data_IF_120228987287
#
_entry.id   IF_120228987287
#
_cell.length_a   1.000
_cell.length_b   1.000
_cell.length_c   1.000
_cell.angle_alpha   90.00
_cell.angle_beta   90.00
_cell.angle_gamma   90.00
#
_symmetry.space_group_name_H-M   'P 1'
#
loop_
_entity.id
_entity.type
_entity.pdbx_description
1 polymer ?
#
# COMPACT_ATOMS: atom_id res chain seq x y z
N UNK A 1 28.34 -39.97 1.42
CA UNK A 1 28.65 -38.62 1.75
C UNK A 1 28.93 -38.35 3.05
N UNK A 2 30.28 -37.77 3.22
CA UNK A 2 30.49 -37.79 4.82
C UNK A 2 30.32 -36.27 5.15
N UNK A 3 30.23 -36.14 6.24
CA UNK A 3 29.83 -34.87 6.79
C UNK A 3 30.87 -33.61 6.04
N UNK A 4 32.16 -33.99 5.77
CA UNK A 4 33.19 -32.79 5.12
C UNK A 4 32.46 -32.88 3.44
N UNK A 5 32.39 -33.51 2.83
CA UNK A 5 31.61 -33.61 1.45
C UNK A 5 30.29 -32.61 1.47
N UNK A 6 29.32 -32.91 3.00
CA UNK A 6 27.99 -32.07 2.78
C UNK A 6 28.36 -30.10 3.13
N UNK A 7 29.36 -30.32 3.94
CA UNK A 7 30.41 -28.71 4.66
C UNK A 7 30.69 -28.30 2.49
N UNK A 8 31.49 -28.75 2.18
CA UNK A 8 32.15 -28.30 0.98
C UNK A 8 31.03 -27.77 -0.39
N UNK A 9 29.65 -28.91 -0.67
CA UNK A 9 28.91 -28.70 -1.02
C UNK A 9 27.80 -27.38 -0.91
N UNK A 10 27.19 -27.60 0.41
CA UNK A 10 27.26 -26.27 0.78
C UNK A 10 27.62 -25.05 0.92
N UNK A 11 29.04 -24.88 0.59
CA UNK A 11 29.77 -23.86 0.55
C UNK A 11 30.05 -23.40 -0.75
N UNK A 12 30.27 -24.48 -1.43
CA UNK A 12 29.77 -24.11 -2.65
C UNK A 12 28.73 -23.87 -3.62
N UNK A 13 27.48 -23.99 -3.00
CA UNK A 13 26.28 -23.82 -3.34
C UNK A 13 26.05 -22.35 -3.60
N UNK A 14 26.36 -21.97 -2.00
CA UNK A 14 26.33 -20.47 -0.98
C UNK A 14 27.81 -19.36 -1.94
N UNK A 15 28.73 -20.35 -2.30
CA UNK A 15 29.27 -19.13 -3.13
C UNK A 15 28.42 -18.89 -4.92
N UNK A 16 27.95 -20.01 -5.09
CA UNK A 16 27.68 -19.42 -6.28
C UNK A 16 26.18 -19.11 -6.47
N UNK A 17 25.45 -19.34 -5.36
CA UNK A 17 24.35 -18.42 -5.24
C UNK A 17 24.48 -16.65 -5.34
N UNK A 18 25.63 -16.83 -4.28
CA UNK A 18 26.04 -15.67 -4.03
C UNK A 18 26.54 -15.21 -5.35
N UNK A 19 27.69 -15.28 -6.05
CA UNK A 19 28.30 -14.54 -7.05
C UNK A 19 26.44 -14.16 -8.70
N UNK A 20 25.65 -15.45 -8.43
CA UNK A 20 24.62 -14.90 -9.30
C UNK A 20 23.92 -14.17 -8.52
N UNK A 21 23.80 -13.44 -7.77
CA UNK A 21 23.12 -12.65 -7.31
C UNK A 21 23.98 -11.38 -7.15
N UNK A 22 25.14 -11.54 -7.35
CA UNK A 22 25.81 -10.49 -7.30
C UNK A 22 25.67 -9.97 -8.52
N UNK A 23 25.96 -11.07 -9.58
CA UNK A 23 26.07 -10.67 -11.08
C UNK A 23 24.78 -10.04 -11.48
N UNK A 24 23.83 -10.98 -11.25
CA UNK A 24 22.16 -10.44 -10.98
C UNK A 24 22.10 -8.85 -11.16
N UNK A 25 22.66 -8.05 -9.65
CA UNK A 25 22.46 -7.16 -9.50
C UNK A 25 23.65 -6.06 -10.06
N UNK A 26 24.89 -6.41 -10.58
CA UNK A 26 25.31 -5.84 -11.56
C UNK A 26 24.83 -5.67 -12.59
N UNK A 27 24.94 -6.82 -13.18
CA UNK A 27 23.79 -6.91 -14.89
C UNK A 27 22.66 -5.65 -14.62
N UNK A 28 21.80 -5.91 -13.55
CA UNK A 28 20.80 -4.58 -13.31
C UNK A 28 21.32 -3.28 -13.69
N UNK A 29 22.31 -3.13 -12.72
CA UNK A 29 22.71 -1.80 -12.37
C UNK A 29 23.10 -1.02 -13.87
N UNK A 30 23.39 -1.95 -14.79
CA UNK A 30 24.10 -1.79 -16.34
C UNK A 30 23.04 -1.12 -17.09
N UNK A 31 21.72 -1.78 -16.29
CA UNK A 31 20.51 -1.57 -17.60
C UNK A 31 19.46 -0.16 -17.32
N UNK A 32 19.52 -0.03 -18.59
CA UNK A 32 18.33 1.90 -18.59
C UNK A 32 17.49 1.70 -17.90
N UNK A 33 16.17 2.43 -17.25
CA UNK A 33 15.16 2.29 -16.94
C UNK A 33 14.61 1.50 -18.02
N UNK A 34 13.10 0.70 -17.63
CA UNK A 34 12.55 0.01 -18.61
C UNK A 34 11.12 0.92 -18.38
N UNK A 35 10.38 0.74 -19.73
CA UNK A 35 9.20 1.39 -19.84
C UNK A 35 7.98 0.12 -18.99
N UNK A 36 7.12 0.85 -18.85
CA UNK A 36 6.25 0.37 -17.63
C UNK A 36 5.17 -0.98 -17.78
N UNK A 37 5.15 -0.46 -19.60
CA UNK A 37 4.30 -2.19 -20.46
C UNK A 37 5.62 -3.32 -20.41
N UNK A 38 6.80 -2.65 -20.48
CA UNK A 38 7.59 -3.92 -20.78
C UNK A 38 8.00 -4.58 -19.69
N UNK A 39 8.00 -3.67 -18.56
CA UNK A 39 7.72 -4.19 -17.37
C UNK A 39 6.76 -5.19 -17.26
N UNK A 40 5.60 -4.95 -17.35
CA UNK A 40 4.47 -5.98 -17.35
C UNK A 40 4.50 -7.65 -17.92
N UNK A 41 5.42 -7.04 -19.48
CA UNK A 41 5.80 -8.33 -19.99
C UNK A 41 6.39 -9.16 -19.31
N UNK A 42 7.45 -8.78 -18.38
CA UNK A 42 8.67 -9.53 -17.83
C UNK A 42 7.54 -10.06 -16.61
N UNK A 43 6.53 -9.62 -15.77
CA UNK A 43 5.59 -10.19 -15.15
C UNK A 43 5.41 -11.27 -15.04
N UNK A 44 4.51 -11.28 -16.45
CA UNK A 44 4.35 -12.37 -17.33
C UNK A 44 5.37 -13.35 -17.67
N UNK A 45 6.08 -13.43 -18.22
CA UNK A 45 7.54 -14.30 -17.85
C UNK A 45 7.57 -14.96 -16.47
N UNK A 46 8.09 -13.90 -16.17
CA UNK A 46 8.43 -14.51 -14.05
C UNK A 46 7.19 -15.06 -13.61
N UNK A 47 5.59 -14.87 -13.94
CA UNK A 47 4.57 -15.90 -13.48
C UNK A 47 4.75 -16.98 -14.54
N UNK A 48 4.88 -17.25 -15.58
CA UNK A 48 5.43 -18.52 -16.41
C UNK A 48 6.19 -19.13 -15.31
N UNK A 49 7.49 -18.57 -15.41
CA UNK A 49 8.51 -19.24 -14.68
C UNK A 49 7.65 -20.06 -12.83
N UNK A 50 7.22 -19.21 -12.34
CA UNK A 50 6.37 -19.53 -11.42
C UNK A 50 5.43 -21.04 -11.75
N UNK A 51 4.69 -21.21 -12.40
CA UNK A 51 3.98 -22.15 -12.84
C UNK A 51 4.93 -23.39 -13.09
N UNK A 52 6.47 -23.27 -14.02
CA UNK A 52 7.51 -23.84 -14.03
C UNK A 52 7.91 -24.76 -12.70
N UNK A 53 8.26 -24.01 -12.39
CA UNK A 53 9.06 -24.16 -10.65
C UNK A 53 7.86 -24.79 -10.01
N UNK A 54 6.40 -24.25 -9.70
CA UNK A 54 5.43 -25.31 -9.23
C UNK A 54 5.51 -26.95 -9.83
N UNK A 55 5.52 -27.11 -11.23
CA UNK A 55 5.98 -28.68 -11.86
C UNK A 55 7.21 -28.64 -11.35
N UNK A 56 8.36 -27.96 -11.27
CA UNK A 56 9.57 -29.02 -11.36
C UNK A 56 9.42 -29.36 -9.92
N UNK A 57 8.82 -28.40 -8.71
CA UNK A 57 8.58 -28.53 -7.02
C UNK A 57 7.76 -30.00 -7.04
N UNK A 58 7.35 -30.06 -7.61
CA UNK A 58 6.22 -31.32 -7.80
C UNK A 58 6.88 -32.82 -8.26
N UNK A 59 7.49 -32.22 -9.63
CA UNK A 59 8.36 -33.99 -10.27
C UNK A 59 9.55 -34.32 -8.76
N UNK A 60 10.05 -32.90 -8.19
CA UNK A 60 10.96 -33.40 -6.86
C UNK A 60 10.56 -34.12 -5.97
N UNK A 61 9.25 -34.55 -5.68
CA UNK A 61 8.30 -35.23 -4.87
C UNK A 61 8.59 -36.19 -4.83
N UNK A 62 8.03 -36.80 -6.29
CA UNK A 62 8.81 -38.40 -6.35
C UNK A 62 9.92 -38.49 -7.09
N UNK A 63 10.94 -37.87 -7.43
CA UNK A 63 11.87 -38.27 -7.85
C UNK A 63 12.79 -39.19 -6.77
N UNK A 64 14.18 -39.96 -7.05
CA UNK A 64 15.31 -40.91 -6.08
C UNK A 64 15.71 -39.44 -4.84
N UNK A 65 16.27 -40.11 -3.92
CA UNK A 65 16.49 -38.74 -2.60
C UNK A 65 17.34 -38.07 -3.42
N UNK A 66 18.49 -38.83 -4.10
CA UNK A 66 20.04 -38.16 -4.51
C UNK A 66 19.46 -36.93 -5.43
N UNK A 67 18.67 -37.41 -6.26
CA UNK A 67 18.07 -36.13 -7.57
C UNK A 67 17.56 -35.38 -6.70
N UNK A 68 16.33 -35.37 -5.89
CA UNK A 68 15.60 -34.96 -4.60
C UNK A 68 16.58 -33.48 -4.43
N UNK A 69 17.42 -33.68 -4.03
CA UNK A 69 18.37 -32.92 -3.00
C UNK A 69 18.81 -31.87 -3.95
N UNK A 70 19.98 -32.17 -5.12
CA UNK A 70 20.24 -31.78 -5.83
C UNK A 70 19.43 -31.34 -6.91
N UNK A 71 18.54 -31.34 -6.98
CA UNK A 71 17.31 -30.63 -7.77
C UNK A 71 16.65 -29.56 -7.56
N UNK A 72 16.30 -29.59 -5.71
CA UNK A 72 15.69 -28.64 -4.79
C UNK A 72 16.78 -27.35 -4.49
N UNK A 73 18.31 -27.59 -4.63
CA UNK A 73 19.36 -26.92 -4.58
C UNK A 73 19.40 -25.51 -5.82
N UNK A 74 19.11 -26.52 -6.97
CA UNK A 74 19.30 -25.93 -8.05
C UNK A 74 18.03 -24.70 -8.48
N UNK A 75 16.70 -25.88 -8.06
CA UNK A 75 15.57 -25.21 -8.14
C UNK A 75 15.34 -23.30 -7.04
N UNK A 76 16.07 -23.87 -6.02
CA UNK A 76 16.07 -22.19 -5.35
C UNK A 76 16.95 -21.80 -5.86
N UNK A 77 18.26 -22.08 -6.21
CA UNK A 77 19.29 -20.94 -6.80
C UNK A 77 19.11 -20.03 -8.13
N UNK A 78 17.92 -20.88 -9.03
CA UNK A 78 16.96 -20.31 -10.29
C UNK A 78 16.19 -19.56 -9.28
N UNK A 79 15.63 -19.90 -8.73
CA UNK A 79 13.82 -19.24 -8.19
C UNK A 79 14.81 -17.98 -7.32
N UNK A 80 15.89 -18.12 -6.50
CA UNK A 80 16.50 -16.56 -5.99
C UNK A 80 16.79 -15.69 -7.06
N UNK A 81 17.74 -16.31 -8.14
CA UNK A 81 18.16 -15.24 -9.83
C UNK A 81 16.74 -14.61 -10.31
N UNK A 82 15.33 -14.91 -10.08
CA UNK A 82 14.88 -15.45 -10.96
C UNK A 82 13.56 -13.78 -10.41
N UNK A 83 13.65 -13.97 -8.35
CA UNK A 83 13.28 -13.12 -7.71
C UNK A 83 13.91 -11.76 -7.80
N UNK A 84 14.98 -11.73 -7.51
CA UNK A 84 16.15 -10.89 -7.63
C UNK A 84 15.76 -10.11 -9.11
N UNK A 85 16.00 -10.72 -10.01
CA UNK A 85 14.89 -10.02 -11.35
C UNK A 85 14.03 -9.83 -11.28
N UNK A 86 12.99 -9.83 -10.32
CA UNK A 86 11.75 -9.67 -10.49
C UNK A 86 11.77 -8.66 -9.10
N UNK A 87 12.08 -8.47 -8.37
CA UNK A 87 12.28 -7.23 -7.77
C UNK A 87 13.06 -5.85 -8.56
N UNK A 88 13.44 -5.92 -8.94
CA UNK A 88 14.55 -4.80 -9.97
C UNK A 88 13.36 -4.56 -11.26
N UNK A 89 13.15 -5.37 -11.75
CA UNK A 89 11.44 -5.06 -12.52
C UNK A 89 10.51 -4.30 -11.99
N UNK A 90 10.29 -4.87 -10.72
CA UNK A 90 9.26 -4.29 -10.11
C UNK A 90 8.99 -2.59 -9.95
N UNK A 91 10.32 -2.16 -10.04
CA UNK A 91 11.17 -0.87 -10.15
C UNK A 91 11.21 -0.20 -11.28
N UNK A 92 10.88 -1.27 -12.17
CA UNK A 92 10.96 -0.28 -13.82
C UNK A 92 12.44 -0.54 -14.33
N UNK A 93 13.53 -0.97 -13.76
CA UNK A 93 15.06 -1.07 -13.68
C UNK A 93 15.31 0.40 -13.38
N UNK A 94 14.92 1.31 -12.76
CA UNK A 94 15.43 2.44 -11.86
C UNK A 94 16.00 2.69 -11.22
N UNK A 95 17.32 3.09 -11.30
CA UNK A 95 17.85 3.49 -9.88
C UNK A 95 17.82 4.50 -9.08
N UNK A 96 16.77 5.21 -10.00
CA UNK A 96 16.38 6.39 -8.92
C UNK A 96 15.64 6.13 -8.19
N UNK A 97 15.26 5.03 -8.08
CA UNK A 97 14.36 4.19 -6.59
C UNK A 97 15.21 4.07 -5.62
N UNK A 98 16.70 4.65 -5.74
CA UNK A 98 17.52 4.37 -4.29
C UNK A 98 18.12 5.66 -3.71
N UNK A 99 18.15 6.93 -4.47
CA UNK A 99 18.67 7.96 -4.23
C UNK A 99 17.39 9.17 -4.20
N UNK A 100 15.78 8.96 -4.61
CA UNK A 100 14.56 9.76 -4.74
C UNK A 100 13.32 9.04 -4.69
N UNK A 101 12.49 10.17 -5.14
CA UNK A 101 11.53 9.45 -5.46
C UNK A 101 10.51 10.04 -6.32
N UNK A 102 10.11 8.53 -7.31
CA UNK A 102 10.06 9.30 -8.63
C UNK A 102 8.52 10.02 -8.84
N UNK A 103 7.89 9.42 -7.59
CA UNK A 103 6.27 10.27 -7.46
C UNK A 103 6.46 10.78 -6.33
N UNK A 104 6.19 12.44 -6.21
CA UNK A 104 5.57 13.00 -4.97
C UNK A 104 4.24 12.71 -4.39
N UNK A 105 3.35 12.33 -5.53
CA UNK A 105 1.95 12.61 -5.20
C UNK A 105 1.48 11.75 -3.82
N UNK A 106 1.54 10.27 -3.83
CA UNK A 106 1.42 9.43 -2.79
C UNK A 106 1.97 10.04 -1.62
N UNK A 107 3.07 10.21 -1.41
CA UNK A 107 3.91 10.44 -0.04
C UNK A 107 3.47 11.95 0.25
N UNK A 108 3.17 12.96 -0.44
CA UNK A 108 2.30 13.68 -0.02
C UNK A 108 0.99 13.86 0.74
N UNK A 109 0.05 12.99 0.37
CA UNK A 109 -0.85 12.88 0.91
C UNK A 109 -0.62 12.28 2.06
N UNK A 110 0.26 11.41 2.19
CA UNK A 110 0.52 10.52 3.39
C UNK A 110 1.53 10.82 4.19
N UNK A 111 2.28 11.45 4.06
CA UNK A 111 3.09 12.20 4.87
C UNK A 111 2.44 13.65 5.73
N UNK A 112 2.18 14.38 4.84
CA UNK A 112 1.45 15.79 4.91
C UNK A 112 0.45 15.87 6.05
N UNK A 113 -0.87 14.70 5.35
CA UNK A 113 -2.33 14.40 6.14
C UNK A 113 -1.79 13.89 7.36
N UNK A 114 -0.92 12.62 7.89
CA UNK A 114 -0.14 11.67 9.14
C UNK A 114 0.28 12.91 9.67
N UNK A 115 0.96 14.07 9.61
CA UNK A 115 1.64 15.13 10.20
C UNK A 115 0.60 15.97 10.95
N UNK A 116 -0.18 16.45 9.75
CA UNK A 116 -1.42 17.47 10.55
C UNK A 116 -2.68 17.20 10.36
N UNK A 117 -2.98 16.00 10.75
CA UNK A 117 -4.12 15.45 10.69
C UNK A 117 -5.20 16.18 11.54
N UNK A 118 -4.67 16.09 13.04
CA UNK A 118 -5.25 17.47 13.83
C UNK A 118 -5.65 18.49 12.96
N UNK A 119 -4.91 19.13 12.55
CA UNK A 119 -5.61 20.62 12.18
C UNK A 119 -6.15 20.54 10.83
N UNK A 120 -5.52 19.32 9.53
CA UNK A 120 -5.98 19.39 8.45
C UNK A 120 -7.57 18.91 8.52
N UNK A 121 -8.21 17.88 9.57
CA UNK A 121 -8.70 16.26 9.35
C UNK A 121 -8.64 15.59 7.73
N UNK A 122 -9.88 15.04 7.39
CA UNK A 122 -10.01 14.46 6.28
C UNK A 122 -10.05 15.43 5.33
N UNK A 123 -10.89 16.36 5.09
CA UNK A 123 -11.23 17.24 4.55
C UNK A 123 -10.42 18.28 3.91
N UNK A 124 -8.78 19.21 4.70
CA UNK A 124 -8.30 20.32 4.77
C UNK A 124 -7.29 20.54 4.12
N UNK A 125 -6.54 19.01 3.68
CA UNK A 125 -5.57 18.99 2.47
C UNK A 125 -5.27 20.13 1.65
N UNK A 126 -6.06 19.95 0.84
CA UNK A 126 -5.98 20.88 -0.84
C UNK A 126 -6.42 22.34 -0.15
N UNK A 127 -7.70 22.27 0.41
CA UNK A 127 -7.87 24.19 0.54
C UNK A 127 -6.33 24.81 1.49
N UNK A 128 -5.80 24.06 2.38
CA UNK A 128 -4.78 24.44 3.18
C UNK A 128 -3.35 24.51 2.24
N UNK A 129 -2.91 23.48 1.74
CA UNK A 129 -1.80 23.84 1.03
C UNK A 129 -1.77 24.31 -0.45
N UNK A 130 -3.19 24.56 -0.90
CA UNK A 130 -3.54 25.73 -1.47
C UNK A 130 -3.40 27.20 -1.54
N UNK A 131 -3.73 27.56 -0.11
CA UNK A 131 -3.85 28.57 0.63
C UNK A 131 -1.90 29.10 0.99
N UNK A 132 -1.50 28.19 1.53
CA UNK A 132 -0.30 28.10 1.89
C UNK A 132 0.71 28.20 0.92
N UNK A 133 0.88 27.90 0.05
CA UNK A 133 1.40 28.27 -1.57
C UNK A 133 0.84 29.50 -2.45
N UNK A 134 -0.46 29.79 -1.81
CA UNK A 134 -0.94 31.49 -2.02
C UNK A 134 -0.19 32.24 -1.12
N UNK A 135 0.24 32.47 -0.26
CA UNK A 135 0.55 33.37 0.30
C UNK A 135 2.45 33.02 0.85
N UNK A 136 2.45 32.21 -0.25
CA UNK A 136 4.49 31.63 -0.46
C UNK A 136 4.49 32.53 -1.48
N UNK A 137 6.03 32.51 -1.51
CA UNK A 137 6.49 33.68 -2.38
C UNK A 137 6.84 33.04 -4.15
N UNK A 138 6.72 31.55 -4.16
CA UNK A 138 6.39 30.82 -5.58
C UNK A 138 5.86 30.24 -6.17
N UNK A 139 4.26 30.28 -5.53
CA UNK A 139 3.10 29.95 -6.01
C UNK A 139 2.82 29.00 -7.12
N UNK A 140 3.17 27.93 -6.78
CA UNK A 140 3.41 26.78 -7.60
C UNK A 140 1.76 26.42 -8.11
N UNK A 141 1.17 26.25 -7.59
CA UNK A 141 -0.56 26.31 -7.50
C UNK A 141 -1.56 27.39 -8.56
N UNK A 142 -0.10 28.53 -9.19
CA UNK A 142 -1.17 29.67 -9.52
C UNK A 142 -2.05 29.31 -11.17
N UNK A 143 -1.54 28.22 -11.30
CA UNK A 143 -2.21 27.52 -12.48
C UNK A 143 -3.30 27.06 -12.57
N UNK A 144 -3.85 26.38 -11.03
CA UNK A 144 -4.82 25.50 -10.67
C UNK A 144 -6.08 26.27 -10.83
N UNK A 145 -7.13 26.17 -11.42
CA UNK A 145 -8.68 26.94 -11.57
C UNK A 145 -9.40 26.06 -10.83
N UNK A 146 -9.37 24.91 -10.55
CA UNK A 146 -10.37 23.60 -10.19
C UNK A 146 -9.21 22.64 -9.17
N UNK A 147 -10.07 22.48 -8.62
CA UNK A 147 -9.85 21.64 -7.14
C UNK A 147 -10.83 20.45 -6.82
N UNK A 148 -11.16 19.23 -6.20
CA UNK A 148 -11.88 18.13 -5.81
C UNK A 148 -12.01 18.70 -4.38
N UNK A 149 -13.03 19.62 -3.93
CA UNK A 149 -13.38 19.10 -2.44
C UNK A 149 -14.03 18.26 -1.47
N UNK A 150 -12.64 17.47 -0.76
CA UNK A 150 -13.11 16.39 -0.53
C UNK A 150 -14.18 15.82 0.40
N UNK A 151 -14.95 17.08 1.01
CA UNK A 151 -16.52 16.97 1.47
C UNK A 151 -16.88 16.53 0.83
N UNK A 152 -16.97 16.17 -0.97
CA UNK A 152 -18.32 15.83 -1.80
C UNK A 152 -17.42 15.55 -2.65
N UNK A 153 -16.46 15.69 -2.55
CA UNK A 153 -15.83 15.04 -4.41
C UNK A 153 -16.34 15.94 -5.38
N UNK A 154 -16.89 16.89 -5.50
CA UNK A 154 -17.52 18.09 -6.66
C UNK A 154 -15.61 18.57 -6.58
N UNK A 155 -15.75 18.78 -8.02
CA UNK A 155 -14.81 19.66 -8.58
C UNK A 155 -15.15 21.32 -8.10
N UNK A 156 -14.68 21.56 -7.82
CA UNK A 156 -14.80 23.45 -7.62
C UNK A 156 -13.86 24.47 -7.76
N UNK A 157 -14.36 25.60 -7.97
CA UNK A 157 -13.18 26.94 -8.18
C UNK A 157 -12.08 26.94 -6.98
N UNK A 158 -11.20 26.65 -7.42
CA UNK A 158 -9.89 27.57 -6.15
C UNK A 158 -10.40 28.30 -5.19
N UNK A 159 -11.16 29.22 -5.49
CA UNK A 159 -11.51 30.43 -4.74
C UNK A 159 -11.81 29.57 -3.66
N UNK A 160 -12.92 28.74 -3.94
CA UNK A 160 -13.50 28.11 -3.00
C UNK A 160 -12.71 27.63 -1.89
N UNK A 161 -11.56 26.67 -2.47
CA UNK A 161 -10.36 26.70 -1.85
C UNK A 161 -9.95 27.22 -0.71
N UNK A 162 -9.09 28.49 -0.91
CA UNK A 162 -8.99 29.33 -0.90
C UNK A 162 -9.80 30.17 0.07
N UNK A 163 -10.81 29.98 0.18
CA UNK A 163 -11.69 30.54 1.68
C UNK A 163 -12.07 29.23 2.59
N UNK A 164 -11.96 28.21 2.34
CA UNK A 164 -11.88 27.31 3.21
C UNK A 164 -10.44 26.52 3.60
N UNK A 165 -9.03 27.33 3.02
CA UNK A 165 -8.15 27.38 3.81
C UNK A 165 -7.78 28.48 4.93
N UNK A 166 -8.46 29.19 4.62
CA UNK A 166 -8.43 30.19 5.80
C UNK A 166 -9.28 30.19 7.22
N UNK A 167 -10.08 29.40 7.02
CA UNK A 167 -10.91 29.07 7.56
C UNK A 167 -10.10 27.90 8.68
N UNK A 168 -9.46 27.21 7.86
CA UNK A 168 -8.68 25.74 8.83
C UNK A 168 -7.62 26.82 9.78
N UNK A 169 -6.75 27.55 8.67
CA UNK A 169 -5.80 27.97 9.29
C UNK A 169 -6.04 28.46 10.36
N UNK A 170 -7.08 29.52 10.26
CA UNK A 170 -7.67 30.14 11.56
C UNK A 170 -8.11 29.55 13.06
N UNK A 171 -9.17 28.59 12.50
CA UNK A 171 -9.70 27.59 13.40
C UNK A 171 -8.66 26.31 13.92
N UNK A 172 -7.55 25.83 13.46
CA UNK A 172 -7.03 24.43 13.74
C UNK A 172 -5.54 24.46 13.35
N UNK A 173 -5.15 25.99 13.16
CA UNK A 173 -3.51 26.25 13.47
C UNK A 173 -3.27 26.97 14.00
N UNK A 174 -2.16 26.76 15.02
CA UNK A 174 -0.79 27.75 15.38
C UNK A 174 -0.32 28.65 14.22
N UNK A 175 0.27 30.12 14.30
CA UNK A 175 0.86 30.36 13.55
C UNK A 175 2.68 29.49 13.50
N UNK A 176 2.94 28.95 14.64
CA UNK A 176 4.22 27.94 14.30
C UNK A 176 3.80 26.73 13.32
N UNK A 177 3.02 26.27 13.52
CA UNK A 177 2.59 24.72 13.18
C UNK A 177 2.17 25.32 11.53
N UNK A 178 1.56 26.43 11.46
CA UNK A 178 1.14 26.71 9.78
C UNK A 178 2.65 27.15 9.20
N UNK A 179 3.53 27.61 10.03
CA UNK A 179 4.54 27.63 9.00
C UNK A 179 5.25 26.74 8.70
N UNK A 180 5.24 25.58 10.07
CA UNK A 180 5.88 24.33 9.39
C UNK A 180 4.63 23.65 8.17
N UNK A 181 3.71 23.43 8.60
CA UNK A 181 3.04 22.93 7.26
C UNK A 181 3.31 24.08 6.49
N UNK A 182 3.22 24.81 6.07
CA UNK A 182 3.50 25.97 4.43
C UNK A 182 4.70 25.38 4.05
N UNK A 183 6.07 25.45 5.00
CA UNK A 183 7.06 24.78 4.83
C UNK A 183 7.20 23.61 4.07
N UNK A 184 6.28 22.48 4.40
CA UNK A 184 6.38 21.11 3.99
C UNK A 184 5.79 21.00 2.94
N UNK A 185 4.81 21.76 2.62
CA UNK A 185 3.66 22.07 1.83
C UNK A 185 4.74 22.42 0.32
N UNK A 186 5.38 23.77 0.70
CA UNK A 186 6.43 24.05 -0.29
C UNK A 186 7.41 22.83 -0.81
N UNK A 187 7.99 22.67 0.01
CA UNK A 187 8.32 21.26 -0.46
C UNK A 187 8.26 19.97 -0.96
N UNK A 188 7.27 19.75 -1.02
CA UNK A 188 6.08 18.93 -1.89
C UNK A 188 5.86 19.17 -3.32
N UNK A 189 5.15 21.11 -3.27
CA UNK A 189 4.30 21.58 -4.28
C UNK A 189 5.68 21.91 -5.25
N UNK A 190 6.93 22.21 -4.97
CA UNK A 190 8.02 22.72 -6.35
C UNK A 190 8.34 21.40 -6.52
N UNK A 191 8.08 20.25 -6.21
CA UNK A 191 8.40 19.06 -6.50
C UNK A 191 7.35 18.41 -7.68
N UNK A 192 6.71 19.19 -7.89
CA UNK A 192 4.98 18.74 -8.75
C UNK A 192 5.19 19.51 -10.24
N UNK A 193 5.44 19.10 -11.00
CA UNK A 193 4.51 19.33 -12.30
C UNK A 193 3.26 20.67 -12.70
N UNK A 194 3.07 21.47 -12.88
CA UNK A 194 1.95 22.43 -13.54
C UNK A 194 0.97 20.98 -13.90
N UNK A 195 1.25 20.14 -14.81
CA UNK A 195 0.19 18.94 -15.07
C UNK A 195 0.13 18.31 -14.29
N UNK A 196 0.92 17.73 -12.84
CA UNK A 196 0.94 17.30 -12.23
C UNK A 196 -0.20 18.04 -11.18
N UNK A 197 -0.10 18.93 -10.97
CA UNK A 197 -1.07 19.62 -9.95
C UNK A 197 -2.64 19.66 -10.43
N UNK A 198 -2.73 20.15 -11.67
CA UNK A 198 -3.88 20.71 -12.61
C UNK A 198 -5.20 19.12 -13.00
N UNK A 199 -3.92 17.90 -13.17
CA UNK A 199 -4.57 16.94 -13.87
C UNK A 199 -4.80 15.98 -13.12
N UNK A 200 -3.96 16.00 -12.02
CA UNK A 200 -4.05 14.72 -10.83
C UNK A 200 -3.85 15.03 -8.95
N UNK A 201 -2.92 15.56 -8.86
CA UNK A 201 -2.49 15.65 -8.03
C UNK A 201 -4.31 16.61 -6.78
N UNK A 202 -4.37 17.43 -7.33
CA UNK A 202 -5.92 18.18 -6.76
C UNK A 202 -7.06 17.69 -6.78
N UNK A 203 -7.26 16.76 -7.77
CA UNK A 203 -8.44 16.10 -8.58
C UNK A 203 -8.27 14.67 -8.04
N UNK A 204 -7.32 13.93 -7.52
CA UNK A 204 -7.32 12.85 -6.60
C UNK A 204 -8.18 13.30 -5.39
N UNK A 205 -9.08 12.39 -4.71
CA UNK A 205 -9.30 11.18 -3.76
C UNK A 205 -8.13 11.83 -2.33
N UNK A 206 -7.50 12.24 -2.40
CA UNK A 206 -6.61 12.83 -1.12
C UNK A 206 -6.37 11.38 -0.07
N UNK A 207 -6.21 11.94 0.85
CA UNK A 207 -5.88 11.09 2.64
C UNK A 207 -6.97 10.25 2.39
N UNK A 208 -6.80 8.92 2.66
CA UNK A 208 -7.81 8.23 2.95
C UNK A 208 -7.61 6.73 4.02
N UNK A 209 -6.25 6.35 4.82
CA UNK A 209 -6.17 6.18 5.88
C UNK A 209 -7.42 5.94 7.23
N UNK A 210 -7.48 4.86 7.72
CA UNK A 210 -8.37 4.90 9.19
C UNK A 210 -7.39 5.99 9.85
N UNK A 211 -8.08 6.45 11.04
CA UNK A 211 -7.25 7.39 12.10
C UNK A 211 -5.94 6.55 12.76
N UNK A 212 -6.49 5.50 13.38
CA UNK A 212 -5.18 3.95 13.39
C UNK A 212 -4.24 4.31 12.62
N UNK A 213 -4.41 3.79 11.62
CA UNK A 213 -3.13 4.13 10.62
C UNK A 213 -2.20 5.80 10.81
N UNK A 214 -2.77 6.57 11.10
CA UNK A 214 -2.61 8.05 11.72
C UNK A 214 -1.30 7.53 12.33
N UNK A 215 -2.16 7.10 13.00
CA UNK A 215 -0.73 6.97 14.55
C UNK A 215 0.69 6.79 14.42
N UNK A 216 1.10 5.61 13.83
CA UNK A 216 2.28 4.97 13.08
C UNK A 216 3.00 6.14 12.16
N UNK A 217 1.78 6.47 10.91
CA UNK A 217 2.21 7.74 10.34
C UNK A 217 2.56 8.94 10.73
N UNK A 218 2.54 9.28 11.94
CA UNK A 218 2.38 10.71 11.84
C UNK A 218 3.78 10.73 13.21
N UNK A 219 3.98 9.23 13.62
CA UNK A 219 4.78 9.23 14.55
C UNK A 219 6.37 9.28 13.64
N UNK A 220 6.02 8.35 12.55
CA UNK A 220 7.07 8.84 11.25
C UNK A 220 7.20 9.83 10.71
N UNK A 221 6.41 10.55 10.54
CA UNK A 221 6.66 11.96 9.58
C UNK A 221 6.98 12.88 10.91
N UNK A 222 6.88 12.83 11.88
CA UNK A 222 7.41 13.89 13.07
C UNK A 222 9.04 13.57 12.96
N UNK A 223 9.79 12.00 12.86
CA UNK A 223 10.67 12.06 13.21
C UNK A 223 11.70 12.30 11.79
N UNK A 224 11.03 12.77 10.57
CA UNK A 224 12.00 13.40 9.40
C UNK A 224 11.20 14.63 8.79
N UNK A 225 12.44 15.45 8.58
CA UNK A 225 11.96 16.52 7.98
C UNK A 225 11.51 16.53 6.32
N UNK A 226 10.41 17.13 6.10
CA UNK A 226 10.19 16.97 4.26
C UNK A 226 11.25 16.39 3.26
N UNK A 227 12.11 17.21 3.72
CA UNK A 227 13.58 16.92 2.90
C UNK A 227 14.00 15.61 2.98
N UNK A 228 13.86 15.09 4.18
CA UNK A 228 14.20 13.22 4.88
C UNK A 228 13.15 12.78 4.26
N UNK A 229 12.33 12.72 3.57
CA UNK A 229 10.98 11.78 3.65
C UNK A 229 11.26 10.68 3.11
N UNK A 230 12.26 10.68 1.94
CA UNK A 230 12.97 9.06 1.12
C UNK A 230 13.39 8.55 2.24
N UNK A 231 13.50 8.49 3.80
CA UNK A 231 14.47 7.67 5.18
C UNK A 231 13.17 6.79 5.25
N UNK A 232 11.93 7.69 5.91
CA UNK A 232 10.78 7.03 6.02
C UNK A 232 9.92 6.19 4.91
N UNK A 233 10.16 6.78 3.66
CA UNK A 233 9.67 6.19 2.53
C UNK A 233 10.40 4.44 2.58
N UNK A 234 11.91 4.27 3.14
CA UNK A 234 12.58 3.06 3.12
C UNK A 234 12.11 2.44 4.45
N UNK A 235 11.16 2.58 4.97
CA UNK A 235 10.61 1.91 5.79
C UNK A 235 10.14 0.51 5.45
N UNK A 236 9.55 1.07 4.77
CA UNK A 236 7.99 -0.15 3.87
C UNK A 236 9.54 -1.15 3.64
N UNK A 237 10.59 -0.79 3.07
CA UNK A 237 11.07 -2.06 2.75
C UNK A 237 11.83 -2.76 3.54
N UNK A 238 11.94 -2.30 4.84
CA UNK A 238 12.44 -2.60 6.19
C UNK A 238 11.21 -3.76 6.49
N UNK A 239 9.98 -3.32 6.23
CA UNK A 239 8.83 -4.08 6.42
C UNK A 239 8.61 -5.14 5.86
N UNK A 240 8.73 -5.11 4.98
CA UNK A 240 8.72 -5.76 3.45
C UNK A 240 9.72 -6.69 3.26
N UNK A 241 10.75 -6.78 3.52
CA UNK A 241 12.13 -7.85 3.96
C UNK A 241 11.32 -8.39 5.86
N UNK A 242 11.33 -7.93 6.42
CA UNK A 242 11.13 -8.30 7.51
C UNK A 242 10.16 -9.36 7.80
N UNK A 243 8.50 -9.41 6.99
CA UNK A 243 7.77 -10.20 6.61
C UNK A 243 8.36 -11.36 5.85
N UNK A 244 8.96 -11.35 4.66
CA UNK A 244 9.84 -12.59 4.26
C UNK A 244 10.63 -13.51 5.50
N UNK A 245 11.11 -12.33 6.05
CA UNK A 245 11.98 -13.42 6.79
C UNK A 245 11.38 -14.23 8.08
N UNK A 246 9.94 -13.84 7.75
CA UNK A 246 9.28 -14.18 9.34
C UNK A 246 8.52 -15.30 7.91
N UNK A 247 8.19 -15.32 7.21
CA UNK A 247 7.90 -16.12 6.22
C UNK A 247 8.96 -17.24 6.23
N UNK A 248 10.04 -17.14 6.00
CA UNK A 248 10.95 -17.96 5.89
C UNK A 248 11.26 -19.00 7.42
N UNK A 249 11.34 -18.03 8.00
CA UNK A 249 11.21 -18.77 9.87
C UNK A 249 9.86 -19.62 9.70
N UNK A 250 8.45 -19.01 9.38
CA UNK A 250 7.84 -20.07 10.23
C UNK A 250 7.29 -21.22 9.15
N UNK A 251 7.50 -20.88 7.41
CA UNK A 251 7.34 -21.62 6.19
C UNK A 251 8.30 -22.49 5.93
N UNK A 252 9.72 -22.01 6.03
CA UNK A 252 11.16 -22.34 4.92
C UNK A 252 11.16 -21.40 4.13
N UNK A 253 12.33 -21.58 3.28
CA UNK A 253 12.80 -21.09 2.09
C UNK A 253 12.10 -21.34 1.49
N UNK A 254 11.68 -22.11 0.92
CA UNK A 254 10.86 -22.57 -0.43
C UNK A 254 9.95 -21.49 -0.64
N UNK A 255 8.68 -21.44 0.64
CA UNK A 255 7.69 -21.09 0.41
C UNK A 255 8.04 -19.12 0.60
N UNK A 256 8.99 -19.13 1.61
CA UNK A 256 9.24 -17.64 1.03
C UNK A 256 9.69 -17.31 -0.02
N UNK A 257 10.77 -18.00 -1.14
CA UNK A 257 11.25 -17.79 -2.42
C UNK A 257 9.25 -17.52 -3.64
N UNK A 258 9.04 -18.82 -3.67
CA UNK A 258 7.04 -18.26 -3.89
C UNK A 258 6.56 -17.44 -3.47
N UNK A 259 6.60 -16.58 -2.26
CA UNK A 259 5.50 -15.58 -1.78
C UNK A 259 6.36 -14.24 -2.25
N UNK A 260 7.65 -14.29 -1.64
CA UNK A 260 8.45 -13.21 -2.84
C UNK A 260 8.69 -13.03 -4.47
N UNK A 261 7.96 -14.53 -5.37
CA UNK A 261 8.11 -14.48 -6.11
C UNK A 261 6.58 -14.08 -6.67
N UNK A 262 5.35 -14.38 -5.76
CA UNK A 262 3.77 -13.79 -5.78
C UNK A 262 3.77 -12.37 -5.55
N UNK A 263 4.89 -11.84 -5.10
CA UNK A 263 5.35 -10.31 -4.73
C UNK A 263 5.22 -9.26 -5.66
N UNK A 264 6.38 -9.95 -6.37
CA UNK A 264 6.88 -9.25 -7.66
C UNK A 264 6.00 -9.64 -9.09
N UNK A 265 5.31 -10.17 -9.08
CA UNK A 265 4.55 -10.80 -10.35
C UNK A 265 3.11 -10.35 -10.31
N UNK A 266 2.74 -10.21 -8.96
CA UNK A 266 1.22 -9.68 -8.91
C UNK A 266 1.32 -8.21 -9.12
N UNK A 267 -0.06 -8.24 -10.32
CA UNK A 267 -0.16 -7.04 -11.03
C UNK A 267 -0.72 -6.09 -10.14
N UNK A 268 -1.62 -6.43 -9.32
CA UNK A 268 -2.41 -5.43 -7.74
C UNK A 268 -0.70 -5.05 -7.48
N UNK A 269 0.37 -5.47 -7.33
CA UNK A 269 1.55 -4.38 -6.66
C UNK A 269 2.52 -3.69 -7.73
N UNK A 270 1.44 -3.54 -8.97
CA UNK A 270 1.93 -2.20 -9.78
C UNK A 270 2.34 -0.76 -8.96
N UNK A 271 1.58 -0.65 -8.22
CA UNK A 271 1.35 0.38 -7.05
C UNK A 271 0.64 -0.13 -6.02
N UNK A 272 1.51 0.57 -4.82
CA UNK A 272 2.01 1.27 -4.60
C UNK A 272 3.58 1.13 -4.76
N UNK A 273 4.71 1.62 -5.26
CA UNK A 273 6.00 1.61 -5.46
C UNK A 273 6.57 1.44 -4.08
N UNK A 274 7.41 0.44 -3.87
CA UNK A 274 8.23 0.12 -2.58
C UNK A 274 9.27 0.80 -2.02
N UNK A 275 9.24 1.59 -1.37
CA UNK A 275 10.37 2.97 -0.79
C UNK A 275 9.88 3.98 -1.46
N UNK A 276 8.58 4.24 -2.00
CA UNK A 276 8.53 5.61 -2.47
C UNK A 276 7.03 5.82 -2.00
N UNK A 277 6.64 5.26 -0.88
CA UNK A 277 5.40 5.64 -0.02
C UNK A 277 5.62 5.29 1.31
N UNK A 278 4.72 5.95 2.33
CA UNK A 278 4.47 5.60 3.52
C UNK A 278 3.66 4.61 3.82
N UNK A 279 4.26 3.53 5.01
CA UNK A 279 3.17 2.44 5.54
C UNK A 279 2.17 2.08 4.48
N UNK A 280 2.31 1.98 3.43
CA UNK A 280 1.36 1.04 2.24
C UNK A 280 1.68 -0.31 2.06
N UNK A 281 2.66 -0.92 2.75
CA UNK A 281 3.15 -2.39 2.70
C UNK A 281 2.82 -3.18 4.10
N UNK A 282 2.67 -2.13 5.28
CA UNK A 282 2.83 -2.29 6.97
C UNK A 282 1.07 -3.52 6.95
N UNK A 283 -0.14 -3.34 6.35
CA UNK A 283 -1.29 -4.04 6.85
C UNK A 283 -1.02 -5.82 6.20
N UNK A 284 -0.33 -5.57 5.22
CA UNK A 284 -0.24 -6.80 4.53
C UNK A 284 0.79 -7.90 4.97
N UNK A 285 1.83 -6.91 5.44
CA UNK A 285 2.88 -7.28 5.98
C UNK A 285 2.13 -8.02 7.89
N UNK A 286 1.73 -6.91 8.10
CA UNK A 286 1.48 -7.66 9.36
C UNK A 286 0.25 -8.79 9.18
N UNK A 287 -0.33 -8.96 8.18
CA UNK A 287 -1.51 -10.06 7.82
C UNK A 287 -0.68 -11.49 7.51
N UNK A 288 0.18 -11.87 6.38
CA UNK A 288 0.96 -12.75 6.45
C UNK A 288 2.07 -12.88 8.19
N UNK A 289 2.52 -11.93 8.44
CA UNK A 289 3.12 -12.23 9.85
C UNK A 289 1.91 -12.75 10.83
N UNK A 290 0.94 -12.52 10.99
CA UNK A 290 -0.15 -12.96 11.51
C UNK A 290 -0.43 -14.43 11.16
N UNK A 291 -0.37 -15.06 10.01
CA UNK A 291 -0.45 -15.88 9.66
C UNK A 291 0.83 -17.09 9.44
N UNK A 292 1.72 -16.23 9.93
CA UNK A 292 3.36 -17.09 10.55
C UNK A 292 2.76 -17.44 11.95
N UNK A 293 2.66 -16.33 12.42
CA UNK A 293 2.48 -16.44 13.89
C UNK A 293 1.16 -17.51 14.63
N UNK A 294 0.48 -17.83 13.27
CA UNK A 294 -0.61 -18.38 13.84
C UNK A 294 0.16 -19.99 13.26
N UNK A 295 0.58 -20.27 12.86
CA UNK A 295 1.53 -21.44 12.17
C UNK A 295 2.48 -21.52 13.06
N UNK A 296 3.64 -21.08 13.95
CA UNK A 296 4.39 -21.01 15.16
C UNK A 296 3.37 -21.04 16.62
N UNK A 297 2.17 -21.23 16.57
CA UNK A 297 1.24 -21.21 17.76
C UNK A 297 1.11 -20.11 18.81
N UNK A 298 1.77 -19.06 17.83
CA UNK A 298 2.27 -17.65 19.12
C UNK A 298 0.76 -16.92 18.74
N UNK A 299 -0.03 -17.36 19.30
CA UNK A 299 -1.63 -17.09 19.31
C UNK A 299 -1.85 -15.31 19.56
N UNK A 300 -1.12 -15.02 20.50
CA UNK A 300 -1.65 -13.56 21.05
C UNK A 300 -0.45 -12.52 20.07
N UNK A 301 0.44 -12.90 19.11
CA UNK A 301 1.08 -12.42 18.31
C UNK A 301 -0.05 -12.44 16.72
N UNK A 302 -0.61 -13.89 17.07
CA UNK A 302 -0.62 -13.41 15.61
C UNK A 302 -2.41 -12.57 15.97
N UNK A 303 -3.20 -13.07 16.98
CA UNK A 303 -4.30 -11.63 16.64
C UNK A 303 -3.68 -10.26 17.24
N UNK A 304 -2.91 -9.99 17.27
CA UNK A 304 -2.30 -8.50 17.73
C UNK A 304 -1.72 -8.28 16.23
N UNK A 305 -1.24 -8.83 15.56
CA UNK A 305 -0.86 -8.21 14.18
C UNK A 305 -2.30 -8.34 12.71
N UNK A 306 -2.91 -9.36 13.39
CA UNK A 306 -4.15 -9.14 12.28
C UNK A 306 -5.01 -8.26 12.64
N UNK A 307 -5.54 -7.76 14.09
CA UNK A 307 -5.92 -6.69 14.53
C UNK A 307 -5.12 -5.25 13.97
N UNK A 308 -3.73 -5.20 13.80
CA UNK A 308 -3.22 -3.96 13.47
C UNK A 308 -3.67 -4.40 11.87
N UNK A 309 -3.66 -5.12 11.25
CA UNK A 309 -3.83 -5.22 9.69
C UNK A 309 -5.33 -4.52 9.19
N UNK A 310 -5.95 -5.37 10.39
CA UNK A 310 -7.20 -5.03 10.27
C UNK A 310 -8.00 -3.54 10.13
N UNK A 311 -7.68 -2.92 11.55
CA UNK A 311 -7.45 -1.81 11.89
C UNK A 311 -6.84 -0.63 10.63
N UNK A 312 -5.57 -0.95 10.21
CA UNK A 312 -5.20 -0.06 8.72
C UNK A 312 -5.81 -0.35 8.00
N UNK A 313 -6.45 -1.16 7.49
CA UNK A 313 -7.19 -1.36 6.23
C UNK A 313 -8.20 -2.15 6.85
N UNK A 314 -9.40 -2.10 6.75
CA UNK A 314 -10.56 -2.61 6.98
C UNK A 314 -10.65 -4.36 6.48
N UNK A 315 -10.29 -4.48 5.09
CA UNK A 315 -10.54 -5.78 4.54
C UNK A 315 -9.84 -7.32 5.31
N UNK A 316 -8.91 -6.71 5.68
CA UNK A 316 -8.19 -8.23 6.22
C UNK A 316 -8.86 -7.90 7.46
N UNK A 317 -10.55 -7.67 7.89
CA UNK A 317 -10.78 -7.99 9.01
C UNK A 317 -11.76 -9.60 8.31
N UNK A 318 -11.83 -9.60 7.50
CA UNK A 318 -12.28 -11.01 6.90
C UNK A 318 -11.46 -12.15 7.30
N UNK A 319 -10.17 -12.07 8.13
CA UNK A 319 -9.33 -13.18 7.58
C UNK A 319 -9.53 -13.68 9.76
N UNK A 320 -10.29 -12.92 10.42
CA UNK A 320 -10.78 -13.02 11.72
C UNK A 320 -12.19 -14.20 11.82
N UNK A 321 -13.12 -14.17 10.42
CA UNK A 321 -13.99 -14.92 9.62
C UNK A 321 -13.24 -16.52 10.06
N UNK A 322 -12.36 -16.98 9.36
CA UNK A 322 -11.44 -18.41 9.40
C UNK A 322 -10.98 -18.60 10.75
N UNK A 323 -10.46 -17.30 11.67
CA UNK A 323 -10.72 -17.96 12.72
C UNK A 323 -11.40 -17.98 13.46
N UNK A 324 -13.12 -17.12 13.60
CA UNK A 324 -13.72 -17.75 13.96
C UNK A 324 -14.87 -18.72 14.19
N UNK A 325 -14.60 -19.50 13.06
CA UNK A 325 -15.14 -20.79 12.72
C UNK A 325 -14.18 -21.66 13.18
N UNK A 326 -13.20 -22.10 13.24
CA UNK A 326 -12.17 -23.16 14.61
C UNK A 326 -12.61 -22.58 15.71
N UNK A 327 -12.58 -21.53 16.52
CA UNK A 327 -13.32 -21.26 17.78
C UNK A 327 -14.11 -21.87 17.78
N UNK A 328 -15.47 -21.30 17.25
CA UNK A 328 -16.79 -22.13 17.22
C UNK A 328 -16.90 -23.14 17.52
N UNK A 329 -15.90 -24.16 16.93
CA UNK A 329 -15.72 -25.85 16.11
C UNK A 329 -14.79 -26.45 17.47
N UNK A 330 -13.86 -25.54 17.92
CA UNK A 330 -13.10 -25.78 19.47
C UNK A 330 -13.80 -25.69 20.43
N UNK A 331 -14.72 -24.89 20.70
CA UNK A 331 -15.34 -24.30 21.80
C UNK A 331 -16.99 -25.35 21.76
N UNK A 332 -17.42 -25.42 20.64
CA UNK A 332 -18.50 -26.85 20.43
C UNK A 332 -18.12 -28.05 20.77
N UNK A 333 -16.83 -28.91 20.39
CA UNK A 333 -16.48 -29.71 20.45
C UNK A 333 -15.80 -30.55 21.86
N UNK A 334 -14.89 -29.06 22.87
CA UNK A 334 -14.70 -29.33 24.02
C UNK A 334 -15.24 -28.59 25.35
N UNK A 335 -16.36 -28.12 24.68
CA UNK A 335 -17.03 -27.14 25.89
C UNK A 335 -16.55 -26.44 26.26
N UNK A 336 -15.56 -25.65 26.19
CA UNK A 336 -14.99 -24.45 27.31
C UNK A 336 -14.25 -23.73 26.59
N UNK A 337 -13.65 -22.52 26.31
CA UNK A 337 -12.70 -21.56 25.56
C UNK A 337 -11.24 -22.02 26.11
N UNK A 338 -10.90 -22.89 24.55
CA UNK A 338 -9.33 -23.36 24.80
C UNK A 338 -8.17 -21.80 25.30
N UNK A 339 -7.40 -21.95 25.72
CA UNK A 339 -6.50 -20.93 25.79
C UNK A 339 -6.09 -20.51 24.82
N UNK A 340 -5.75 -21.26 23.69
CA UNK A 340 -5.22 -20.49 22.22
C UNK A 340 -6.35 -19.36 22.04
N UNK A 341 -7.35 -19.65 22.65
CA UNK A 341 -8.21 -18.89 21.18
C UNK A 341 -8.63 -17.44 22.46
N UNK A 342 -8.21 -17.70 24.09
CA UNK A 342 -7.93 -16.37 25.25
C UNK A 342 -6.66 -15.69 24.50
N UNK A 343 -5.81 -16.27 24.29
CA UNK A 343 -4.43 -15.72 23.60
C UNK A 343 -4.45 -14.74 22.73
N UNK A 344 -5.23 -15.27 21.74
CA UNK A 344 -5.61 -14.37 20.65
C UNK A 344 -6.66 -13.93 20.33
N UNK A 345 -7.37 -13.50 21.35
CA UNK A 345 -8.37 -12.44 21.46
C UNK A 345 -7.90 -11.28 22.20
N UNK A 346 -7.15 -11.75 23.54
CA UNK A 346 -5.63 -10.49 24.51
C UNK A 346 -5.09 -9.77 23.49
N UNK A 347 -4.32 -10.56 22.73
CA UNK A 347 -3.63 -9.83 21.43
C UNK A 347 -3.79 -9.00 20.82
N UNK A 348 -5.03 -9.53 20.04
CA UNK A 348 -6.06 -8.63 19.24
C UNK A 348 -6.89 -7.54 19.89
N UNK A 349 -7.05 -7.89 20.95
CA UNK A 349 -7.64 -6.65 21.88
C UNK A 349 -7.05 -5.65 22.40
N UNK A 350 -5.17 -6.01 23.07
CA UNK A 350 -4.31 -5.03 23.53
C UNK A 350 -4.25 -4.31 22.27
N UNK A 351 -3.58 -4.54 20.89
CA UNK A 351 -3.34 -3.95 19.97
C UNK A 351 -4.65 -2.94 18.74
N UNK A 352 -5.50 -3.28 19.73
CA UNK A 352 -6.84 -2.80 19.54
C UNK A 352 -7.39 -1.48 20.07
N UNK A 353 -6.82 -1.39 21.38
CA UNK A 353 -7.18 -0.71 22.80
C UNK A 353 -6.33 0.47 22.49
N UNK A 354 -4.62 -0.05 21.75
CA UNK A 354 -3.43 0.74 21.97
C UNK A 354 -3.64 2.07 20.69
N UNK A 355 -4.33 1.10 19.81
CA UNK A 355 -3.95 1.79 18.57
C UNK A 355 -5.41 3.26 18.25
N UNK A 356 -5.98 2.46 19.04
CA UNK A 356 -7.87 3.07 18.71
C UNK A 356 -7.63 4.33 19.85
N UNK A 357 -7.25 3.85 21.13
CA UNK A 357 -6.52 4.71 22.14
C UNK A 357 -5.92 6.08 21.71
N UNK A 358 -5.00 5.45 21.14
CA UNK A 358 -3.69 6.43 20.40
C UNK A 358 -4.07 7.63 19.85
N UNK A 359 -4.86 7.44 18.79
CA UNK A 359 -6.04 7.46 17.83
C UNK A 359 -6.74 8.25 18.31
N UNK A 360 -7.45 8.23 19.21
CA UNK A 360 -8.42 9.34 20.11
C UNK A 360 -7.73 10.30 20.67
N UNK A 361 -6.71 9.65 21.38
CA UNK A 361 -5.54 11.15 21.81
C UNK A 361 -5.17 12.11 21.30
N UNK A 362 -4.35 11.22 19.94
CA UNK A 362 -3.48 12.18 19.25
C UNK A 362 -5.11 13.11 18.25
N UNK A 363 -6.07 12.52 17.79
CA UNK A 363 -6.53 13.71 17.19
C UNK A 363 -8.65 13.56 17.43
N UNK A 364 -8.71 12.94 18.44
CA UNK A 364 -9.68 12.95 18.82
C UNK A 364 -11.03 11.83 18.18
N UNK A 365 -11.96 12.30 18.70
CA UNK A 365 -13.41 10.85 18.41
C UNK A 365 -14.01 11.70 17.02
N UNK A 366 -14.08 12.88 16.77
CA UNK A 366 -14.45 13.11 15.48
C UNK A 366 -14.09 12.97 14.32
N UNK A 367 -12.36 12.64 14.42
CA UNK A 367 -11.72 11.95 13.63
C UNK A 367 -12.06 10.33 13.05
N UNK A 368 -12.76 9.88 13.59
CA UNK A 368 -13.47 8.86 13.23
C UNK A 368 -14.67 9.18 12.62
N UNK A 369 -15.42 9.39 12.86
CA UNK A 369 -16.70 9.66 12.03
C UNK A 369 -15.93 10.13 10.70
N UNK A 370 -16.04 11.11 11.05
CA UNK A 370 -15.06 11.88 9.17
C UNK A 370 -14.13 11.08 8.47
N UNK A 371 -13.69 9.81 9.12
CA UNK A 371 -12.78 8.81 8.24
C UNK A 371 -13.83 7.84 7.57
N UNK A 372 -15.22 7.16 8.56
CA UNK A 372 -15.61 6.70 8.39
C UNK A 372 -16.57 7.26 6.92
N UNK A 373 -17.11 8.68 6.94
CA UNK A 373 -17.60 9.40 6.13
C UNK A 373 -17.30 9.25 4.84
N UNK A 374 -15.32 9.91 4.74
CA UNK A 374 -14.14 9.42 3.98
C UNK A 374 -14.38 8.63 2.85
N UNK A 375 -14.47 7.01 3.69
CA UNK A 375 -14.53 5.57 3.74
C UNK A 375 -15.92 5.42 2.58
N UNK A 376 -17.30 5.55 2.96
CA UNK A 376 -17.65 5.38 2.45
C UNK A 376 -18.48 6.47 1.04
N UNK A 377 -17.88 7.83 1.05
CA UNK A 377 -17.45 8.50 -0.18
C UNK A 377 -16.62 7.84 -1.30
N UNK A 378 -15.30 7.16 -0.90
CA UNK A 378 -14.69 6.43 -1.59
C UNK A 378 -15.46 5.08 -2.44
N UNK A 379 -16.22 4.40 -1.62
CA UNK A 379 -16.46 3.17 -2.00
C UNK A 379 -18.33 3.34 -2.45
N UNK A 380 -18.60 4.55 -3.20
CA UNK A 380 -19.23 5.03 -4.46
C UNK A 380 -18.82 5.68 -5.19
N UNK A 381 -17.42 6.05 -5.39
CA UNK A 381 -16.82 6.15 -6.95
C UNK A 381 -15.86 4.79 -7.41
N UNK A 382 -16.13 4.80 -9.26
CA UNK A 382 -16.12 4.08 -9.28
C UNK A 382 -13.95 3.93 -9.39
N UNK A 383 -13.49 2.77 -9.06
CA UNK A 383 -11.98 3.11 -9.51
C UNK A 383 -11.34 1.79 -10.20
N UNK A 384 -10.48 1.93 -11.48
CA UNK A 384 -9.90 0.93 -12.05
C UNK A 384 -9.55 -0.04 -11.28
N UNK A 385 -8.57 0.49 -9.62
CA UNK A 385 -8.16 -0.44 -8.98
C UNK A 385 -8.82 -1.52 -7.72
N UNK A 386 -10.44 -1.32 -8.26
CA UNK A 386 -11.68 -2.03 -7.73
C UNK A 386 -11.38 -3.70 -7.88
N UNK A 387 -11.29 -4.18 -7.00
CA UNK A 387 -10.65 -6.01 -7.01
C UNK A 387 -12.28 -6.77 -6.32
N UNK A 388 -13.15 -7.07 -7.16
CA UNK A 388 -14.41 -7.75 -6.84
C UNK A 388 -15.61 -8.12 -7.76
N UNK A 389 -16.20 -8.53 -7.39
CA UNK A 389 -17.28 -9.15 -8.35
C UNK A 389 -18.52 -7.77 -8.75
N UNK A 390 -18.10 -6.88 -8.24
CA UNK A 390 -18.74 -5.65 -8.53
C UNK A 390 -18.58 -5.43 -9.81
N UNK A 391 -17.62 -5.13 -10.48
CA UNK A 391 -17.28 -4.64 -11.71
C UNK A 391 -17.50 -5.58 -12.69
N UNK A 392 -17.23 -7.02 -12.73
CA UNK A 392 -17.84 -7.74 -13.40
C UNK A 392 -20.29 -7.66 -13.93
N UNK A 393 -20.35 -7.14 -12.79
CA UNK A 393 -21.60 -6.74 -12.72
C UNK A 393 -21.62 -4.86 -13.08
N UNK A 394 -20.44 -4.81 -13.63
CA UNK A 394 -21.18 -3.16 -13.90
C UNK A 394 -20.85 -2.68 -15.74
N UNK A 395 -20.37 -3.77 -16.16
CA UNK A 395 -20.21 -3.96 -17.69
C UNK A 395 -21.77 -3.95 -18.39
N UNK A 396 -22.59 -2.53 -18.80
CA UNK A 396 -23.24 -2.67 -19.65
C UNK A 396 -23.05 -2.24 -20.96
N UNK A 397 -21.71 -1.94 -21.31
CA UNK A 397 -22.03 -1.29 -22.49
C UNK A 397 -21.15 -0.02 -22.28
N UNK A 398 -20.83 0.65 -20.96
CA UNK A 398 -19.64 1.55 -20.72
C UNK A 398 -18.21 1.20 -21.38
N UNK A 399 -17.86 2.24 -22.14
CA UNK A 399 -16.60 2.09 -22.21
C UNK A 399 -15.32 2.81 -21.82
N UNK A 400 -15.58 4.18 -20.77
CA UNK A 400 -14.80 4.77 -20.66
C UNK A 400 -15.34 5.05 -18.63
N UNK A 401 -14.20 5.38 -17.87
CA UNK A 401 -14.46 5.40 -16.63
C UNK A 401 -15.07 6.51 -16.44
N UNK A 402 -15.39 7.77 -17.19
CA UNK A 402 -16.48 8.82 -16.73
C UNK A 402 -17.70 8.01 -16.88
N UNK A 403 -18.05 7.29 -17.96
CA UNK A 403 -19.54 6.71 -18.54
C UNK A 403 -19.85 5.61 -17.43
N UNK A 404 -18.67 5.02 -16.53
CA UNK A 404 -18.89 4.40 -15.29
C UNK A 404 -19.46 4.76 -13.99
N UNK A 405 -18.55 6.17 -13.93
CA UNK A 405 -18.70 7.43 -13.04
C UNK A 405 -20.04 7.24 -13.09
N UNK A 406 -20.95 8.26 -13.97
CA UNK A 406 -22.04 8.55 -14.15
C UNK A 406 -22.72 7.68 -13.67
N UNK A 407 -23.25 6.42 -14.27
CA UNK A 407 -24.07 5.37 -13.97
C UNK A 407 -23.57 5.16 -12.32
N UNK A 408 -22.98 4.86 -12.06
CA UNK A 408 -22.84 4.66 -10.76
C UNK A 408 -23.42 5.89 -9.42
N UNK A 409 -23.19 6.88 -10.16
CA UNK A 409 -23.70 8.53 -8.96
C UNK A 409 -24.78 8.65 -9.44
N UNK A 410 -25.79 8.26 -10.81
CA UNK A 410 -26.93 8.62 -11.39
C UNK A 410 -28.07 7.33 -10.53
N UNK A 411 -27.52 6.09 -10.22
CA UNK A 411 -28.57 4.96 -9.93
C UNK A 411 -27.73 4.44 -8.36
N UNK A 412 -27.33 4.71 -7.96
CA UNK A 412 -26.28 3.89 -6.74
C UNK A 412 -26.10 2.52 -6.79
N UNK A 413 -25.56 1.70 -6.07
CA UNK A 413 -25.32 0.31 -6.20
C UNK A 413 -26.93 -0.32 -5.54
N UNK A 414 -27.37 -0.50 -7.02
CA UNK A 414 -28.94 -0.98 -6.99
C UNK A 414 -29.91 -0.21 -8.16
N UNK A 415 -29.82 0.65 -8.80
CA UNK A 415 -30.41 0.98 -10.23
C UNK A 415 -31.44 1.78 -10.04
N UNK A 416 -31.38 2.70 -8.70
CA UNK A 416 -32.68 3.66 -8.26
C UNK A 416 -32.01 4.88 -8.83
N UNK A 417 -33.02 5.83 -9.58
CA UNK A 417 -32.04 6.81 -10.02
C UNK A 417 -32.37 8.13 -8.60
N UNK A 418 -31.18 8.81 -8.38
CA UNK A 418 -31.09 9.83 -7.81
C UNK A 418 -30.80 10.99 -8.57
N UNK A 419 -31.89 12.05 -8.31
CA UNK A 419 -31.54 12.99 -9.24
C UNK A 419 -30.36 14.28 -9.44
N UNK A 420 -29.39 14.47 -9.62
CA UNK A 420 -28.85 15.53 -10.30
C UNK A 420 -28.35 15.55 -11.62
N UNK A 421 -28.32 17.01 -11.71
CA UNK A 421 -27.99 17.53 -13.07
C UNK A 421 -26.41 17.65 -13.34
N UNK A 422 -25.48 17.38 -12.51
CA UNK A 422 -24.15 17.72 -12.79
C UNK A 422 -22.81 16.98 -13.62
N UNK A 423 -24.02 15.37 -14.20
CA UNK A 423 -22.71 14.74 -14.98
C UNK A 423 -22.21 15.16 -15.98
N UNK A 424 -22.35 16.16 -16.59
CA UNK A 424 -22.17 16.58 -17.88
C UNK A 424 -21.14 17.42 -17.90
N UNK A 425 -20.31 18.18 -17.39
CA UNK A 425 -19.35 19.15 -16.94
C UNK A 425 -18.05 18.24 -16.79
N UNK A 426 -17.92 17.44 -16.34
CA UNK A 426 -16.82 16.26 -15.24
C UNK A 426 -16.21 15.42 -16.68
N UNK A 427 -17.32 14.95 -17.82
CA UNK A 427 -16.71 14.24 -18.68
C UNK A 427 -16.21 14.76 -20.05
N UNK A 428 -16.13 16.09 -20.65
CA UNK A 428 -15.67 16.58 -21.37
C UNK A 428 -13.77 16.54 -21.61
N UNK A 429 -13.38 16.64 -20.03
CA UNK A 429 -11.96 16.78 -19.89
C UNK A 429 -11.04 15.46 -19.04
N UNK A 430 -11.36 14.28 -18.87
CA UNK A 430 -11.28 13.67 -18.71
C UNK A 430 -10.41 12.30 -19.90
N UNK A 431 -11.36 12.70 -21.26
CA UNK A 431 -10.79 12.06 -22.14
C UNK A 431 -9.72 12.84 -22.86
N UNK A 432 -9.10 14.46 -22.32
CA UNK A 432 -8.34 15.07 -22.89
C UNK A 432 -6.68 14.75 -22.19
N UNK A 433 -6.98 13.94 -21.33
CA UNK A 433 -6.03 13.66 -20.06
C UNK A 433 -5.11 12.43 -20.33
N UNK A 434 -6.00 11.34 -21.03
CA UNK A 434 -5.83 10.12 -21.62
C UNK A 434 -5.10 9.64 -23.02
N UNK A 435 -5.21 11.07 -23.75
CA UNK A 435 -4.05 11.11 -24.92
C UNK A 435 -2.64 12.13 -24.47
#
# INVERSE_FOLDING_TARGET
MSVTDRRAALQSTALYTGVAVLATVVVYMSIGPESRDDSHWWRGVLAALGIVFTLAWAGLHVAAPHVKRIGADVLRSVMIVTVVFGWFNYYQFDKKVFDGLGDYTDITYYYVNSKYLGELGYFGLYPAMILADAEGPKRHSAAVKHYRDLRDYEEKPVEVALQHGRQIKAESFTPERWEEFAHDADYFLSRKSTRSMTGNFYVDHGYNPPPTWSVPGKFLADLAPAENVKSIALVDVGIVAGMFAVVAWAFGIDAMLFAMLFFVTTFSGRWPILGEALLRFDWVSALVVSMCMLKKEKWALAGGFLAYAALNRVFPAIFFFGWGIVFLIDTYRHRKLLTKHLHFIAGAGAVSVFLIGMALVQFGPQTFKDSTRNLLMHNKSYSSHRVGLGDLALFRGEKTRAEMNRTTYEHGPGGRPTRGIQAKEYILRDNQLQA
#
